data_IF_178776789265
#
_entry.id   IF_178776789265
#
_cell.length_a   1.000
_cell.length_b   1.000
_cell.length_c   1.000
_cell.angle_alpha   90.00
_cell.angle_beta   90.00
_cell.angle_gamma   90.00
#
_symmetry.space_group_name_H-M   'P 1'
#
loop_
_entity.id
_entity.type
_entity.pdbx_description
1 polymer ?
#
# COMPACT_ATOMS: atom_id res chain seq x y z
N UNK A 1 -15.09 -8.13 66.27
CA UNK A 1 -14.63 -9.33 65.49
C UNK A 1 -14.73 -8.60 64.11
N UNK A 2 -13.55 -7.90 63.97
CA UNK A 2 -13.33 -7.21 62.58
C UNK A 2 -12.92 -8.12 61.66
N UNK A 3 -13.92 -7.93 60.18
CA UNK A 3 -13.75 -8.63 59.21
C UNK A 3 -13.38 -8.11 58.31
N UNK A 4 -11.94 -8.48 57.90
CA UNK A 4 -11.27 -7.50 56.87
C UNK A 4 -11.39 -8.05 55.64
N UNK A 5 -12.45 -7.19 54.99
CA UNK A 5 -12.54 -7.04 53.34
C UNK A 5 -11.71 -6.81 53.01
N UNK A 6 -10.94 -7.96 52.46
CA UNK A 6 -9.95 -8.07 51.37
C UNK A 6 -10.46 -7.60 50.03
N UNK A 7 -10.54 -6.44 49.74
CA UNK A 7 -11.34 -6.68 48.13
C UNK A 7 -10.06 -6.43 47.29
N UNK A 8 -9.69 -7.73 46.68
CA UNK A 8 -8.51 -7.72 45.43
C UNK A 8 -9.19 -7.19 44.45
N UNK A 9 -8.65 -5.82 43.88
CA UNK A 9 -8.88 -5.51 42.47
C UNK A 9 -8.43 -6.21 41.63
N UNK A 10 -9.02 -6.95 41.36
CA UNK A 10 -8.12 -8.14 39.60
C UNK A 10 -7.95 -6.94 39.04
N UNK A 11 -6.39 -6.02 38.46
CA UNK A 11 -6.28 -5.08 37.87
C UNK A 11 -6.00 -6.16 36.18
N UNK A 12 -7.72 -6.09 35.11
CA UNK A 12 -7.56 -7.36 34.09
C UNK A 12 -6.73 -5.67 33.45
N UNK A 13 -5.36 -6.04 32.84
CA UNK A 13 -4.54 -5.40 32.39
C UNK A 13 -5.73 -6.38 30.59
N UNK A 14 -6.28 -5.29 29.94
CA UNK A 14 -6.87 -5.58 28.48
C UNK A 14 -5.12 -4.88 27.65
N UNK A 15 -4.39 -5.93 27.45
CA UNK A 15 -3.76 -5.77 26.79
C UNK A 15 -3.82 -5.30 24.97
N UNK A 16 -3.99 -4.24 24.79
CA UNK A 16 -4.29 -3.69 23.95
C UNK A 16 -2.89 -4.25 22.92
N UNK A 17 -3.05 -5.27 22.26
CA UNK A 17 -1.81 -5.52 21.42
C UNK A 17 -2.52 -4.49 20.36
N UNK A 18 -1.45 -3.75 19.92
CA UNK A 18 -1.34 -2.83 18.89
C UNK A 18 -0.42 -3.85 17.68
N UNK A 19 -1.49 -4.74 16.75
CA UNK A 19 -0.80 -5.50 16.05
C UNK A 19 0.78 -4.42 14.87
N UNK A 20 1.85 -4.39 15.34
CA UNK A 20 2.92 -3.90 14.74
C UNK A 20 2.50 -4.45 13.33
N UNK A 21 1.36 -3.53 12.61
CA UNK A 21 1.49 -4.18 11.10
C UNK A 21 2.63 -3.53 10.53
N UNK A 22 3.15 -4.79 9.44
CA UNK A 22 4.27 -5.10 8.47
C UNK A 22 4.02 -4.19 7.90
N UNK A 23 5.22 -3.45 7.58
CA UNK A 23 5.60 -2.23 6.44
C UNK A 23 4.70 -1.95 4.86
N UNK A 24 4.46 -3.46 4.97
CA UNK A 24 4.03 -3.90 3.53
C UNK A 24 2.03 -4.04 3.84
N UNK A 25 1.51 -3.83 4.48
CA UNK A 25 0.22 -4.27 4.91
C UNK A 25 -0.56 -2.69 4.62
N UNK A 26 -1.42 -2.63 3.60
CA UNK A 26 -1.93 -1.48 3.40
C UNK A 26 -3.71 -1.45 3.34
N UNK A 27 -4.21 -0.39 3.93
CA UNK A 27 -5.90 -0.87 3.94
C UNK A 27 -6.45 -1.57 2.60
N UNK A 28 -7.33 -1.96 2.51
CA UNK A 28 -8.57 -1.85 1.73
C UNK A 28 -8.77 -0.98 0.69
N UNK A 29 -8.66 -0.02 1.42
CA UNK A 29 -9.40 1.29 0.84
C UNK A 29 -8.60 1.74 0.16
N UNK A 30 -6.90 2.14 0.81
CA UNK A 30 -6.32 2.47 -0.08
C UNK A 30 -5.92 1.33 -1.49
N UNK A 31 -5.33 0.41 -1.11
CA UNK A 31 -5.44 -0.67 -2.47
C UNK A 31 -6.73 -0.59 -3.33
N UNK A 32 -7.91 -0.27 -2.99
CA UNK A 32 -8.94 -0.27 -4.00
C UNK A 32 -9.16 0.94 -4.50
N UNK A 33 -8.38 2.13 -4.04
CA UNK A 33 -8.26 3.36 -4.56
C UNK A 33 -7.12 3.30 -5.56
N UNK A 34 -6.00 2.32 -5.30
CA UNK A 34 -4.90 2.14 -6.55
C UNK A 34 -5.29 1.53 -8.09
N UNK A 35 -6.10 0.79 -7.38
CA UNK A 35 -6.60 -0.24 -8.15
C UNK A 35 -7.41 0.91 -9.57
N UNK A 36 -8.74 1.71 -8.75
CA UNK A 36 -8.68 2.82 -9.88
C UNK A 36 -8.06 3.26 -10.48
N UNK A 37 -7.34 4.38 -10.02
CA UNK A 37 -6.63 4.87 -10.66
C UNK A 37 -5.53 3.89 -11.74
N UNK A 38 -5.09 2.99 -11.20
CA UNK A 38 -4.71 1.98 -12.31
C UNK A 38 -5.47 1.78 -13.11
N UNK A 39 -6.14 1.59 -13.16
CA UNK A 39 -7.80 0.88 -14.29
C UNK A 39 -7.88 2.01 -15.43
N UNK A 40 -7.67 3.22 -15.17
CA UNK A 40 -8.02 4.56 -15.41
C UNK A 40 -6.69 5.34 -16.47
N UNK A 41 -5.36 5.32 -15.86
CA UNK A 41 -3.96 5.29 -16.33
C UNK A 41 -2.94 4.57 -16.48
N UNK A 42 -2.93 3.43 -15.84
CA UNK A 42 -1.90 2.73 -16.16
C UNK A 42 -2.24 1.59 -17.39
N UNK A 43 -3.14 0.61 -17.31
CA UNK A 43 -3.39 -0.71 -18.21
C UNK A 43 -2.97 -0.22 -19.37
N UNK A 44 -3.07 0.42 -19.90
CA UNK A 44 -2.92 0.65 -21.33
C UNK A 44 -1.43 0.01 -21.70
N UNK A 45 -0.78 0.51 -20.79
CA UNK A 45 1.00 0.21 -20.92
C UNK A 45 1.21 -0.92 -20.19
N UNK A 46 0.82 -0.92 -19.35
CA UNK A 46 1.28 -2.28 -17.84
C UNK A 46 0.04 -3.45 -18.13
N UNK A 47 -1.12 -3.38 -18.66
CA UNK A 47 -1.90 -4.64 -18.55
C UNK A 47 -3.13 -4.64 -17.50
N UNK A 48 -4.03 -5.27 -17.48
CA UNK A 48 -5.34 -5.23 -17.05
C UNK A 48 -5.28 -5.98 -15.15
N UNK A 49 -3.75 -7.15 -15.33
CA UNK A 49 -3.11 -7.89 -14.52
C UNK A 49 -1.62 -7.57 -14.44
N UNK A 50 -1.04 -6.61 -14.07
CA UNK A 50 0.22 -5.63 -14.14
C UNK A 50 1.07 -6.79 -15.05
N UNK A 51 0.92 -6.96 -15.66
CA UNK A 51 1.40 -7.96 -16.56
C UNK A 51 2.00 -8.02 -18.04
N UNK A 52 2.52 -6.51 -18.01
CA UNK A 52 3.50 -5.61 -19.04
C UNK A 52 3.03 -5.89 -20.19
N UNK A 53 1.91 -5.79 -20.90
CA UNK A 53 1.83 -6.55 -22.41
C UNK A 53 2.66 -5.31 -23.05
N UNK A 54 3.15 -5.82 -24.21
CA UNK A 54 4.00 -5.17 -25.14
C UNK A 54 5.17 -4.74 -23.92
N UNK A 55 5.99 -4.63 -23.50
CA UNK A 55 7.33 -4.25 -23.52
C UNK A 55 7.38 -3.53 -22.17
N UNK A 56 6.45 -3.18 -21.74
CA UNK A 56 6.25 -2.55 -20.13
C UNK A 56 6.60 -3.49 -18.98
N UNK A 57 7.46 -2.98 -17.96
CA UNK A 57 7.82 -3.36 -16.83
C UNK A 57 6.92 -4.81 -16.07
N UNK A 58 7.47 -5.37 -15.43
CA UNK A 58 6.46 -6.66 -15.10
C UNK A 58 6.22 -5.88 -13.66
N UNK A 59 5.01 -4.96 -12.92
CA UNK A 59 4.94 -4.47 -11.76
C UNK A 59 4.52 -5.29 -10.96
N UNK A 60 4.29 -6.70 -10.97
CA UNK A 60 3.95 -7.82 -10.08
C UNK A 60 5.65 -8.33 -9.45
N UNK A 61 6.61 -8.03 -10.48
CA UNK A 61 8.12 -8.22 -9.61
C UNK A 61 8.44 -6.77 -9.01
N UNK A 62 8.09 -5.76 -9.31
CA UNK A 62 8.77 -4.64 -8.60
C UNK A 62 9.11 -4.78 -6.82
N UNK A 63 10.28 -4.46 -6.48
CA UNK A 63 10.52 -4.40 -5.80
C UNK A 63 10.52 -4.21 -4.20
N UNK A 64 9.69 -4.26 -3.37
CA UNK A 64 8.81 -3.92 -2.66
C UNK A 64 10.34 -3.15 -1.36
N UNK A 65 11.22 -3.32 -1.67
CA UNK A 65 12.38 -2.17 -0.58
C UNK A 65 12.48 -0.92 -1.83
N UNK A 66 11.64 -1.07 -3.02
CA UNK A 66 11.97 0.79 -3.64
C UNK A 66 10.93 1.08 -4.19
N UNK A 67 10.30 1.68 -2.65
CA UNK A 67 9.38 2.35 -2.63
C UNK A 67 9.64 3.73 -3.38
N UNK A 68 10.76 4.22 -2.87
CA UNK A 68 11.00 5.80 -3.56
C UNK A 68 11.30 5.84 -5.10
N UNK A 69 11.96 4.78 -5.87
CA UNK A 69 12.33 4.47 -7.17
C UNK A 69 10.74 4.72 -7.17
N UNK A 70 9.72 3.94 -7.02
CA UNK A 70 8.37 3.59 -7.71
C UNK A 70 8.25 5.59 -7.26
N UNK A 71 7.92 6.09 -6.59
CA UNK A 71 7.32 7.14 -6.76
C UNK A 71 7.84 8.12 -7.09
N UNK A 72 9.07 8.18 -7.64
CA UNK A 72 9.87 8.77 -8.38
C UNK A 72 9.58 8.69 -10.10
N UNK A 73 9.52 7.26 -9.98
CA UNK A 73 9.19 6.75 -11.68
C UNK A 73 7.88 7.28 -12.16
N UNK A 74 7.06 7.54 -11.13
CA UNK A 74 5.47 7.40 -11.03
C UNK A 74 5.65 9.00 -11.59
N UNK A 75 6.13 9.68 -10.69
CA UNK A 75 5.97 11.42 -10.49
C UNK A 75 6.92 12.34 -11.50
N UNK A 76 7.94 11.14 -12.56
CA UNK A 76 8.28 12.08 -12.88
C UNK A 76 8.75 11.39 -14.40
N UNK A 77 8.09 9.96 -14.44
CA UNK A 77 8.44 9.49 -15.74
C UNK A 77 9.61 8.89 -15.60
N UNK A 78 9.64 8.13 -16.99
CA UNK A 78 10.60 6.87 -16.87
C UNK A 78 10.77 6.60 -18.78
N UNK A 79 11.36 6.64 -19.30
CA UNK A 79 11.83 5.86 -21.02
C UNK A 79 9.66 6.60 -21.38
N UNK A 80 9.36 5.71 -21.99
CA UNK A 80 8.55 5.98 -22.62
C UNK A 80 7.41 6.06 -21.65
N UNK A 81 7.04 5.73 -20.26
CA UNK A 81 5.84 5.97 -19.08
C UNK A 81 6.27 8.13 -18.93
N UNK A 82 5.08 8.36 -18.94
CA UNK A 82 4.96 9.94 -19.02
C UNK A 82 4.55 10.41 -17.49
N UNK A 83 4.84 11.23 -16.97
CA UNK A 83 5.33 11.33 -15.58
C UNK A 83 3.79 12.08 -14.94
N UNK A 84 3.14 11.30 -13.82
CA UNK A 84 2.18 11.72 -13.18
C UNK A 84 2.21 12.49 -12.22
N UNK A 85 3.38 13.49 -11.98
CA UNK A 85 3.49 14.16 -10.45
C UNK A 85 2.52 15.06 -10.57
N UNK A 86 2.12 15.64 -11.87
CA UNK A 86 1.69 17.24 -11.64
C UNK A 86 -0.28 16.73 -11.77
N UNK A 87 -0.56 15.44 -11.93
CA UNK A 87 -1.59 15.05 -11.95
C UNK A 87 -2.17 14.22 -10.88
N UNK A 88 -1.73 13.38 -10.08
CA UNK A 88 -1.84 12.83 -8.75
C UNK A 88 -1.32 13.68 -7.48
N UNK A 89 -2.13 13.38 -6.62
CA UNK A 89 -1.52 14.03 -5.52
C UNK A 89 -0.12 13.13 -5.00
N UNK A 90 0.42 13.50 -3.88
CA UNK A 90 1.23 12.12 -2.94
C UNK A 90 0.01 10.68 -2.67
N UNK A 91 -0.71 10.98 -2.03
CA UNK A 91 -1.70 10.15 -1.46
C UNK A 91 -2.18 9.17 -2.45
N UNK A 92 -2.27 9.37 -3.79
CA UNK A 92 -2.56 9.12 -4.85
C UNK A 92 -1.53 8.00 -5.35
N UNK A 93 -0.86 8.35 -5.56
CA UNK A 93 0.65 7.42 -6.01
C UNK A 93 0.90 6.51 -4.36
N UNK A 94 0.75 6.90 -3.55
CA UNK A 94 0.86 6.07 -2.49
C UNK A 94 -0.36 4.86 -2.80
N UNK A 95 -1.46 5.01 -2.99
CA UNK A 95 -2.35 4.05 -3.24
C UNK A 95 -2.31 3.18 -4.30
N UNK A 96 -1.48 4.14 -5.33
CA UNK A 96 -0.84 3.06 -6.61
C UNK A 96 0.36 1.84 -6.10
N UNK A 97 0.79 3.02 -5.26
CA UNK A 97 2.18 1.46 -4.58
C UNK A 97 1.40 0.67 -3.63
N UNK A 98 -0.22 0.65 -2.99
CA UNK A 98 -0.34 -0.02 -2.14
C UNK A 98 -1.20 -1.35 -3.22
N UNK A 99 -1.30 -1.18 -4.18
CA UNK A 99 -2.21 -1.60 -5.02
C UNK A 99 -1.06 -2.51 -6.06
N UNK A 100 0.10 -2.10 -6.49
CA UNK A 100 1.25 -2.29 -6.77
C UNK A 100 1.44 -3.98 -5.86
N UNK A 101 1.75 -3.64 -4.57
CA UNK A 101 2.23 -4.63 -3.34
C UNK A 101 1.43 -5.19 -3.19
N UNK A 102 0.00 -5.57 -3.53
CA UNK A 102 -0.68 -6.30 -3.01
C UNK A 102 -1.06 -7.31 -4.23
N UNK A 103 -0.62 -6.64 -5.73
CA UNK A 103 -0.64 -7.50 -6.40
C UNK A 103 0.28 -8.25 -7.13
N UNK A 104 1.88 -8.17 -5.69
CA UNK A 104 2.80 -9.19 -6.26
C UNK A 104 2.90 -10.17 -6.47
N UNK A 105 3.24 -10.78 -7.29
CA UNK A 105 3.29 -12.29 -7.78
C UNK A 105 4.12 -13.14 -5.93
#
# INVERSE_FOLDING_TARGET
>A
MKICNVVSLAFVLAGTSAGAQSPEKFSQEQISRGAEIYSTYCVACHGHQMDHPGGSFDLRTFPPGQHARFVDSVSKGKNNMPSWGDLFQPADIEALWAYVMAGKK
#
